data_IF_843115659251
#
_entry.id   IF_843115659251
#
_cell.length_a   1.000
_cell.length_b   1.000
_cell.length_c   1.000
_cell.angle_alpha   90.00
_cell.angle_beta   90.00
_cell.angle_gamma   90.00
#
_symmetry.space_group_name_H-M   'P 1'
#
loop_
_entity.id
_entity.type
_entity.pdbx_description
1 polymer ?
#
# COMPACT_ATOMS: atom_id res chain seq x y z
N UNK A 1 0.85 1.67 2.19
CA UNK A 1 0.63 1.67 0.68
C UNK A 1 0.53 0.25 0.59
N UNK A 2 -0.31 -0.45 -0.42
CA UNK A 2 -1.01 -1.59 -0.54
C UNK A 2 0.85 -2.47 -0.80
N UNK A 3 0.40 -3.99 -0.47
CA UNK A 3 1.98 -4.83 -0.32
C UNK A 3 2.10 -5.13 -1.50
N UNK A 4 1.49 -4.41 -3.10
CA UNK A 4 1.53 -4.88 -4.15
C UNK A 4 1.82 -4.37 -5.21
N UNK A 5 1.94 -2.94 -4.66
CA UNK A 5 3.02 -1.79 -5.94
C UNK A 5 3.77 -2.31 -6.44
N UNK A 6 3.75 -1.29 -7.83
CA UNK A 6 4.85 -1.56 -8.51
C UNK A 6 5.89 -0.96 -8.04
N UNK A 7 7.23 -1.29 -8.51
CA UNK A 7 8.45 -1.26 -7.83
C UNK A 7 8.80 0.31 -8.29
N UNK A 8 8.53 1.29 -9.17
CA UNK A 8 8.59 2.09 -9.20
C UNK A 8 8.00 3.80 -7.58
N UNK A 9 6.89 2.68 -7.27
CA UNK A 9 6.43 3.18 -5.72
C UNK A 9 7.34 2.64 -4.65
N UNK A 10 7.37 1.14 -4.66
CA UNK A 10 7.89 0.46 -3.86
C UNK A 10 9.73 1.07 -3.30
N UNK A 11 10.17 1.05 -4.71
CA UNK A 11 11.62 1.35 -4.23
C UNK A 11 11.16 3.14 -3.35
N UNK A 12 10.91 3.83 -4.16
CA UNK A 12 10.77 5.32 -3.31
C UNK A 12 10.04 5.37 -1.86
N UNK A 13 9.37 4.39 -1.79
CA UNK A 13 9.63 4.25 -0.41
C UNK A 13 10.25 3.92 0.85
N UNK A 14 10.47 2.84 -0.16
CA UNK A 14 11.90 1.79 0.80
C UNK A 14 13.22 3.16 1.15
N UNK A 15 13.49 4.12 0.24
CA UNK A 15 14.25 5.03 0.13
C UNK A 15 13.89 5.80 1.46
N UNK A 16 12.18 6.46 1.58
CA UNK A 16 11.58 7.30 2.35
C UNK A 16 11.85 6.86 4.00
N UNK A 17 11.64 5.31 4.21
CA UNK A 17 11.87 5.03 5.03
C UNK A 17 13.09 4.46 5.58
N UNK A 18 14.25 4.59 4.69
CA UNK A 18 15.82 4.62 4.93
C UNK A 18 15.86 5.86 5.79
N UNK A 19 15.01 6.81 5.53
CA UNK A 19 15.64 8.23 5.65
C UNK A 19 14.81 9.00 6.85
N UNK A 20 13.67 7.64 7.47
CA UNK A 20 13.34 7.68 8.68
C UNK A 20 11.67 7.68 8.61
N UNK A 21 11.04 7.76 7.51
CA UNK A 21 9.59 8.09 7.03
C UNK A 21 8.96 6.32 8.10
N UNK A 22 8.17 6.63 8.55
CA UNK A 22 7.03 5.64 9.15
C UNK A 22 6.06 5.05 7.92
N UNK A 23 6.51 3.87 7.01
CA UNK A 23 5.53 3.22 6.42
C UNK A 23 4.91 1.95 6.71
N UNK A 24 3.65 1.70 6.61
CA UNK A 24 2.76 0.31 7.26
C UNK A 24 2.51 0.09 5.74
N UNK A 25 2.30 -1.48 5.61
CA UNK A 25 1.67 -1.89 4.39
C UNK A 25 -0.12 -2.48 4.79
N UNK A 26 -0.37 -2.29 3.77
CA UNK A 26 -1.71 -2.69 3.74
C UNK A 26 -1.80 -4.39 3.27
N UNK A 27 -2.45 -5.24 3.88
CA UNK A 27 -2.13 -6.69 3.53
C UNK A 27 -3.06 -6.81 1.90
N UNK A 28 -3.24 -7.35 1.91
CA UNK A 28 -4.48 -8.65 0.38
C UNK A 28 -4.91 -9.37 0.74
N UNK A 29 -6.08 -9.77 0.22
CA UNK A 29 -6.12 -10.76 0.18
C UNK A 29 -5.59 -11.65 -1.02
N UNK A 30 -6.46 -13.48 -1.11
CA UNK A 30 -6.37 -14.03 -1.95
C UNK A 30 -6.44 -13.72 -3.67
N UNK A 31 -7.06 -12.93 -3.59
CA UNK A 31 -7.32 -12.44 -4.89
C UNK A 31 -6.86 -10.98 -5.57
N UNK A 32 -5.67 -10.58 -4.39
CA UNK A 32 -4.82 -9.41 -4.65
C UNK A 32 -5.83 -8.11 -4.07
N UNK A 33 -6.69 -8.28 -3.66
CA UNK A 33 -7.79 -7.20 -3.01
C UNK A 33 -7.47 -6.86 -1.76
N UNK A 34 -6.96 -5.07 -1.76
CA UNK A 34 -6.95 -4.52 -0.46
C UNK A 34 -7.57 -4.92 0.39
N UNK A 35 -7.13 -5.31 1.78
CA UNK A 35 -7.79 -5.73 2.98
C UNK A 35 -8.31 -3.94 3.67
N UNK A 36 -9.68 -3.63 3.02
CA UNK A 36 -9.82 -1.88 3.87
C UNK A 36 -10.27 -2.29 4.93
N UNK A 37 -10.50 -3.92 5.64
CA UNK A 37 -10.73 -4.02 7.01
C UNK A 37 -9.98 -3.48 8.36
N UNK A 38 -9.10 -3.73 7.26
CA UNK A 38 -7.46 -3.73 8.42
C UNK A 38 -6.86 -2.08 8.37
N UNK A 39 -7.91 -1.12 7.32
CA UNK A 39 -7.00 0.27 7.36
C UNK A 39 -7.26 1.17 8.49
N UNK A 40 -8.18 1.23 8.86
CA UNK A 40 -8.28 2.01 10.23
C UNK A 40 -7.24 1.52 11.53
N UNK A 41 -7.25 0.30 11.56
CA UNK A 41 -5.91 0.02 12.56
C UNK A 41 -4.42 0.67 11.94
N UNK A 42 -4.19 0.97 10.94
CA UNK A 42 -3.00 1.32 9.70
C UNK A 42 -3.02 3.24 10.03
N UNK A 43 -3.74 3.67 10.19
CA UNK A 43 -4.07 5.27 10.47
C UNK A 43 -4.41 5.51 11.38
N UNK A 44 -3.76 6.92 11.45
CA UNK A 44 -3.66 7.69 12.54
C UNK A 44 -3.27 8.67 12.16
N UNK A 45 -3.77 10.29 13.35
CA UNK A 45 -3.24 11.54 13.06
C UNK A 45 -2.17 11.81 11.79
N UNK A 46 -0.96 10.90 11.95
CA UNK A 46 0.56 11.82 11.58
C UNK A 46 0.71 10.63 10.30
N UNK A 47 -0.67 10.30 9.52
CA UNK A 47 -0.68 9.59 8.06
C UNK A 47 -0.96 10.45 7.33
N UNK A 48 0.65 11.06 6.07
CA UNK A 48 0.30 11.95 5.21
C UNK A 48 -0.21 11.24 4.38
N UNK A 49 -0.26 9.99 3.39
CA UNK A 49 -0.72 9.71 2.38
C UNK A 49 -1.02 8.11 2.43
N UNK A 50 -1.85 8.04 2.16
CA UNK A 50 -2.35 6.19 1.59
C UNK A 50 -2.23 6.07 0.09
N UNK A 51 -1.26 5.20 -0.29
CA UNK A 51 -0.86 4.95 -2.30
C UNK A 51 -1.41 3.23 -1.91
N UNK A 52 -2.20 2.87 -2.93
CA UNK A 52 -2.76 1.61 -3.77
C UNK A 52 -3.21 1.39 -5.19
N UNK A 53 -2.22 0.84 -5.84
CA UNK A 53 -2.31 1.02 -7.16
C UNK A 53 -3.77 0.28 -7.38
N UNK A 54 -4.42 1.53 -8.51
CA UNK A 54 -5.87 1.14 -9.17
C UNK A 54 -6.14 -0.69 -9.75
N UNK A 55 -5.10 -0.90 -10.26
CA UNK A 55 -4.96 -2.50 -11.00
C UNK A 55 -3.35 -3.07 -10.76
N UNK A 56 -3.15 -4.13 -10.25
CA UNK A 56 -2.31 -4.70 -10.22
C UNK A 56 -1.67 -5.19 -11.25
N UNK A 57 -0.39 -5.19 -12.08
CA UNK A 57 -0.10 -4.80 -13.35
C UNK A 57 0.46 -6.54 -13.19
N UNK A 58 0.53 -7.21 -12.33
CA UNK A 58 1.08 -9.00 -12.32
C UNK A 58 -0.56 -9.89 -12.80
N UNK A 59 -1.26 -9.86 -11.97
CA UNK A 59 -2.44 -10.28 -11.47
C UNK A 59 -4.06 -9.81 -12.74
N UNK A 60 -3.74 -8.41 -12.59
CA UNK A 60 -4.73 -7.97 -13.56
C UNK A 60 -5.84 -7.40 -12.41
N UNK A 61 -5.99 -7.72 -11.10
CA UNK A 61 -6.83 -7.61 -10.42
C UNK A 61 -6.96 -5.77 -10.27
N UNK A 62 -8.45 -5.50 -10.44
CA UNK A 62 -8.52 -3.77 -10.01
C UNK A 62 -8.69 -3.91 -8.66
N UNK A 63 -8.55 -3.13 -7.72
CA UNK A 63 -8.71 -2.23 -6.47
C UNK A 63 -10.14 -1.57 -6.73
N UNK A 64 -11.18 -1.95 -5.13
CA UNK A 64 -11.94 -1.41 -4.80
C UNK A 64 -12.17 0.22 -4.48
N UNK A 65 -11.25 1.12 -5.20
CA UNK A 65 -11.00 2.40 -4.73
C UNK A 65 -12.30 3.09 -5.22
#
# INVERSE_FOLDING_TARGET
MSAIEHPSVAETVRLLASDGVDVKFIPVDSHGIVRMDVLDTLLDERTALVSVMLANNEIGTIQPV
#
